data_IF_239766055400
#
_entry.id   IF_239766055400
#
_cell.length_a   1.000
_cell.length_b   1.000
_cell.length_c   1.000
_cell.angle_alpha   90.00
_cell.angle_beta   90.00
_cell.angle_gamma   90.00
#
_symmetry.space_group_name_H-M   'P 1'
#
loop_
_entity.id
_entity.type
_entity.pdbx_description
1 polymer ?
#
# COMPACT_ATOMS: atom_id res chain seq x y z
N UNK A 1 -7.84 -15.02 -66.51
CA UNK A 1 -8.34 -16.27 -65.11
C UNK A 1 -7.27 -15.97 -64.19
N UNK A 2 -7.90 -15.47 -62.81
CA UNK A 2 -9.74 -15.11 -62.73
C UNK A 2 -9.40 -14.02 -61.48
N UNK A 3 -10.34 -13.08 -61.82
CA UNK A 3 -11.93 -13.27 -60.27
C UNK A 3 -11.25 -13.15 -59.29
N UNK A 4 -11.99 -12.54 -58.21
CA UNK A 4 -12.53 -11.25 -58.21
C UNK A 4 -12.63 -10.15 -56.98
N UNK A 5 -12.89 -9.39 -56.96
CA UNK A 5 -13.76 -8.17 -55.87
C UNK A 5 -14.86 -8.41 -55.84
N UNK A 6 -15.22 -8.34 -54.22
CA UNK A 6 -16.74 -7.94 -54.09
C UNK A 6 -16.34 -6.77 -52.82
N UNK A 7 -17.21 -5.76 -52.76
CA UNK A 7 -17.36 -5.22 -51.45
C UNK A 7 -18.59 -5.09 -50.68
N UNK A 8 -19.00 -4.37 -49.76
CA UNK A 8 -19.87 -3.84 -49.14
C UNK A 8 -21.42 -4.09 -49.27
N UNK A 9 -21.96 -4.39 -47.37
CA UNK A 9 -23.12 -3.63 -47.60
C UNK A 9 -23.68 -3.62 -45.96
N UNK A 10 -23.72 -2.25 -45.56
CA UNK A 10 -24.28 -1.78 -44.29
C UNK A 10 -25.74 -2.18 -43.95
N UNK A 11 -26.17 -2.10 -42.65
CA UNK A 11 -27.22 -1.24 -41.77
C UNK A 11 -27.51 -1.69 -40.48
N UNK A 12 -27.37 -1.01 -39.58
CA UNK A 12 -28.75 0.23 -38.86
C UNK A 12 -29.32 -0.73 -38.36
N UNK A 13 -30.30 0.04 -36.90
CA UNK A 13 -30.94 0.97 -36.52
C UNK A 13 -30.93 0.32 -34.78
N UNK A 14 -31.18 2.06 -34.21
CA UNK A 14 -31.43 1.79 -33.01
C UNK A 14 -32.79 1.59 -32.66
N UNK A 15 -32.97 1.73 -31.54
CA UNK A 15 -34.08 3.07 -30.84
C UNK A 15 -33.69 3.36 -29.36
N UNK A 16 -33.82 5.04 -29.24
CA UNK A 16 -33.84 5.67 -28.44
C UNK A 16 -35.59 4.97 -26.93
N UNK A 17 -34.89 5.33 -25.75
CA UNK A 17 -35.82 6.01 -24.82
C UNK A 17 -35.01 6.49 -23.45
N UNK A 18 -35.84 7.72 -23.88
CA UNK A 18 -35.53 9.44 -22.82
C UNK A 18 -36.02 8.85 -21.58
N UNK A 19 -35.33 9.43 -20.40
CA UNK A 19 -35.65 9.69 -19.23
C UNK A 19 -35.14 10.82 -18.89
N UNK A 20 -35.95 11.96 -18.47
CA UNK A 20 -35.86 13.00 -17.97
C UNK A 20 -35.72 12.48 -16.09
N UNK A 21 -34.87 13.65 -15.65
CA UNK A 21 -34.99 13.36 -14.26
C UNK A 21 -34.06 14.84 -14.42
N UNK A 22 -35.21 15.84 -13.63
CA UNK A 22 -34.92 17.07 -12.92
C UNK A 22 -34.02 17.16 -11.89
N UNK A 23 -33.54 18.47 -11.18
CA UNK A 23 -32.79 18.85 -10.72
C UNK A 23 -33.65 19.34 -9.89
N UNK A 24 -33.52 18.93 -8.51
CA UNK A 24 -34.36 20.08 -7.46
C UNK A 24 -33.72 20.86 -6.64
N UNK A 25 -33.44 22.11 -6.93
CA UNK A 25 -32.06 23.05 -5.83
C UNK A 25 -33.35 23.11 -4.53
N UNK A 26 -33.05 22.63 -3.66
CA UNK A 26 -33.70 22.94 -2.12
C UNK A 26 -32.98 24.30 -1.82
N UNK A 27 -33.95 25.34 -1.56
CA UNK A 27 -33.40 26.73 -1.43
C UNK A 27 -34.69 26.64 0.17
N UNK A 28 -33.10 26.61 1.08
CA UNK A 28 -33.68 27.22 2.55
C UNK A 28 -32.51 28.20 2.93
N UNK A 29 -33.39 29.77 3.02
CA UNK A 29 -32.44 31.27 3.24
C UNK A 29 -33.40 31.24 4.56
N UNK A 30 -32.46 31.74 5.49
CA UNK A 30 -32.90 32.56 6.39
C UNK A 30 -33.38 31.88 7.85
N UNK A 31 -32.80 32.03 8.92
CA UNK A 31 -33.26 33.17 10.36
C UNK A 31 -31.35 33.73 10.83
N UNK A 32 -31.82 35.04 10.95
CA UNK A 32 -30.94 35.74 11.40
C UNK A 32 -31.30 35.47 13.20
N UNK A 33 -30.48 35.39 14.08
CA UNK A 33 -30.63 36.39 15.21
C UNK A 33 -29.15 36.88 15.76
N UNK A 34 -28.81 37.86 15.18
CA UNK A 34 -28.30 39.05 15.86
C UNK A 34 -29.03 39.28 17.88
N UNK A 35 -28.21 39.78 18.42
CA UNK A 35 -26.67 40.58 18.92
C UNK A 35 -26.33 40.20 19.93
N UNK A 36 -25.36 40.51 20.77
CA UNK A 36 -25.03 41.54 21.82
C UNK A 36 -23.59 41.76 21.66
N UNK A 37 -23.50 43.17 21.52
CA UNK A 37 -22.73 44.13 21.46
C UNK A 37 -21.88 44.44 23.07
N UNK A 38 -20.70 44.45 23.14
CA UNK A 38 -19.84 45.23 23.89
C UNK A 38 -18.46 45.49 23.36
N UNK A 39 -18.82 46.89 23.78
CA UNK A 39 -17.71 48.24 22.81
C UNK A 39 -16.64 48.21 23.99
N UNK A 40 -14.92 48.39 23.17
CA UNK A 40 -14.10 49.36 23.57
C UNK A 40 -13.13 49.86 22.30
N UNK A 41 -12.66 51.06 21.98
CA UNK A 41 -12.10 51.61 20.91
C UNK A 41 -10.55 51.33 20.52
N UNK A 42 -10.11 51.64 19.25
CA UNK A 42 -9.33 51.44 18.62
C UNK A 42 -7.95 52.58 19.71
N UNK A 43 -6.76 52.43 20.10
CA UNK A 43 -6.14 53.29 20.54
C UNK A 43 -4.85 52.65 19.44
N UNK A 44 -4.89 54.37 18.37
CA UNK A 44 -3.81 54.37 17.85
C UNK A 44 -2.26 55.05 18.29
N UNK A 45 -1.21 54.32 17.86
CA UNK A 45 0.19 54.34 18.13
C UNK A 45 0.80 54.40 16.77
N UNK A 46 1.66 55.10 16.10
CA UNK A 46 2.58 55.67 14.57
C UNK A 46 3.80 54.34 14.72
N UNK A 47 4.35 53.95 13.76
CA UNK A 47 4.89 53.67 12.85
C UNK A 47 6.07 54.17 14.23
N UNK A 48 7.12 52.42 13.45
CA UNK A 48 8.81 52.81 13.27
C UNK A 48 9.16 51.90 12.36
N UNK A 49 10.19 52.05 11.30
CA UNK A 49 11.17 51.43 10.35
C UNK A 49 11.90 50.82 10.93
N UNK A 50 12.34 49.87 11.30
CA UNK A 50 13.75 49.61 11.93
C UNK A 50 13.97 48.28 10.51
N UNK A 51 15.04 48.33 9.62
CA UNK A 51 15.90 47.87 9.04
C UNK A 51 16.40 46.33 9.69
N UNK A 52 16.52 45.13 9.07
CA UNK A 52 17.12 44.41 9.47
C UNK A 52 16.00 42.89 10.21
N UNK A 53 16.22 41.49 9.62
CA UNK A 53 15.44 40.73 9.47
C UNK A 53 15.80 40.27 11.23
N UNK A 54 14.67 39.89 11.98
CA UNK A 54 14.42 38.44 12.95
C UNK A 54 12.85 37.85 12.72
N UNK A 55 13.25 36.78 12.04
CA UNK A 55 11.68 35.60 12.12
C UNK A 55 11.43 35.53 13.52
N UNK A 56 10.39 36.41 14.14
CA UNK A 56 9.99 35.96 15.44
C UNK A 56 9.16 34.74 15.34
N UNK A 57 9.34 33.54 15.92
CA UNK A 57 8.42 32.61 16.47
C UNK A 57 7.34 33.17 17.79
N UNK A 58 6.53 33.43 17.74
CA UNK A 58 5.68 33.92 19.30
C UNK A 58 5.18 32.34 19.19
N UNK A 59 5.47 31.47 20.53
CA UNK A 59 4.65 30.04 21.17
C UNK A 59 3.62 31.01 21.39
N UNK A 60 2.41 30.40 21.04
CA UNK A 60 0.88 30.87 21.33
C UNK A 60 0.74 29.87 23.05
N UNK A 61 0.28 30.19 23.92
CA UNK A 61 0.42 29.24 24.95
C UNK A 61 -1.10 29.14 25.21
N UNK A 62 -1.19 28.09 24.78
CA UNK A 62 -2.88 27.82 24.67
C UNK A 62 -3.21 25.95 25.68
N UNK A 63 -4.27 26.22 26.55
CA UNK A 63 -4.35 24.55 27.44
C UNK A 63 -4.73 23.51 26.33
N UNK A 64 -4.62 22.69 27.27
CA UNK A 64 -4.46 21.38 27.11
C UNK A 64 -6.02 20.78 26.51
N UNK A 65 -5.76 20.04 25.28
CA UNK A 65 -6.71 19.11 24.76
C UNK A 65 -6.30 17.64 23.38
N UNK A 66 -5.98 16.97 24.49
CA UNK A 66 -4.86 15.89 23.77
C UNK A 66 -5.38 15.37 22.29
N UNK A 67 -5.19 16.02 21.04
CA UNK A 67 -5.02 15.10 19.67
C UNK A 67 -3.73 15.67 19.13
N UNK A 68 -3.22 14.28 18.57
CA UNK A 68 -2.09 13.99 18.12
C UNK A 68 -1.61 15.60 17.21
N UNK A 69 -0.78 16.49 18.18
CA UNK A 69 -0.02 17.52 17.25
C UNK A 69 1.04 16.87 16.97
N UNK A 70 1.38 17.07 15.56
CA UNK A 70 2.41 17.21 14.47
C UNK A 70 3.46 18.39 15.35
N UNK A 71 5.19 18.27 15.14
CA UNK A 71 5.27 19.95 15.10
C UNK A 71 5.08 20.94 14.46
N UNK A 72 4.64 20.68 13.23
CA UNK A 72 3.91 21.78 12.73
C UNK A 72 2.42 22.32 13.75
N UNK A 73 2.06 21.95 14.47
CA UNK A 73 0.67 22.17 14.08
C UNK A 73 0.71 23.49 14.57
N UNK A 74 1.28 24.57 15.09
CA UNK A 74 1.52 25.58 15.81
C UNK A 74 1.93 26.81 14.26
N UNK A 75 2.52 26.15 13.58
CA UNK A 75 2.85 26.82 11.92
C UNK A 75 1.42 27.28 11.26
N UNK A 76 1.04 28.60 11.73
CA UNK A 76 0.13 29.39 10.99
C UNK A 76 0.87 29.89 9.71
N UNK A 77 0.39 29.12 9.02
CA UNK A 77 1.12 30.08 7.30
C UNK A 77 -0.25 30.93 6.68
N UNK A 78 -1.64 30.81 7.73
CA UNK A 78 -2.44 31.54 6.91
C UNK A 78 -2.19 32.89 6.58
N UNK A 79 -1.39 33.66 6.90
CA UNK A 79 -0.68 34.79 6.42
C UNK A 79 -0.33 34.65 4.89
N UNK A 80 0.16 33.93 4.03
CA UNK A 80 0.27 33.86 3.12
C UNK A 80 -0.50 33.76 2.21
N UNK A 81 -1.23 35.44 1.68
CA UNK A 81 -2.06 35.32 0.15
C UNK A 81 -1.04 35.03 -0.62
N UNK A 82 -1.33 34.28 -1.45
CA UNK A 82 -0.97 33.63 -2.80
C UNK A 82 -1.71 35.41 -3.07
N UNK A 83 -0.61 35.79 -4.49
CA UNK A 83 -1.11 37.24 -5.19
C UNK A 83 -2.47 37.21 -5.94
N UNK A 84 -2.91 37.67 -6.41
CA UNK A 84 -4.42 37.42 -7.18
C UNK A 84 -4.36 37.29 -8.09
N UNK A 85 -3.02 37.51 -9.00
CA UNK A 85 -2.96 37.04 -10.45
C UNK A 85 -2.09 35.40 -10.50
N UNK A 86 -1.75 34.97 -9.50
CA UNK A 86 -1.65 33.71 -9.43
C UNK A 86 -2.90 32.56 -8.90
N UNK A 87 -2.85 31.68 -9.83
CA UNK A 87 -4.39 30.64 -10.06
C UNK A 87 -3.98 30.01 -8.61
N UNK A 88 -5.21 29.73 -7.95
CA UNK A 88 -4.88 28.76 -6.11
C UNK A 88 -4.93 28.10 -7.00
N UNK A 89 -4.20 27.46 -6.13
CA UNK A 89 -3.90 25.89 -5.93
C UNK A 89 -5.09 24.51 -6.32
N UNK A 90 -5.90 25.12 -6.01
CA UNK A 90 -7.11 24.28 -6.38
C UNK A 90 -7.72 24.44 -7.73
N UNK A 91 -7.39 25.43 -8.27
CA UNK A 91 -7.24 25.87 -9.72
C UNK A 91 -6.65 25.20 -11.08
N UNK A 92 -5.24 24.91 -10.50
CA UNK A 92 -4.71 24.27 -11.67
C UNK A 92 -4.60 22.76 -11.68
N UNK A 93 -5.37 22.62 -12.61
CA UNK A 93 -4.57 20.35 -13.18
C UNK A 93 -2.93 20.28 -12.98
N UNK A 94 -2.51 20.59 -12.13
CA UNK A 94 -1.03 20.18 -12.04
C UNK A 94 -0.64 18.79 -12.40
N UNK A 95 -1.78 17.82 -12.00
CA UNK A 95 -1.65 16.69 -13.03
C UNK A 95 -1.40 16.71 -14.35
N UNK A 96 -2.80 17.26 -14.59
CA UNK A 96 -2.38 17.24 -16.57
C UNK A 96 -1.45 18.40 -16.94
N UNK A 97 -0.63 19.54 -16.10
CA UNK A 97 0.50 20.21 -16.29
C UNK A 97 1.94 19.76 -16.42
N UNK A 98 1.54 18.33 -15.38
CA UNK A 98 2.92 17.21 -15.12
C UNK A 98 2.71 16.48 -16.45
N UNK A 99 1.45 15.53 -16.60
CA UNK A 99 1.55 14.69 -17.40
C UNK A 99 2.00 15.13 -19.05
N UNK A 100 1.58 16.27 -19.77
CA UNK A 100 2.29 17.26 -20.54
C UNK A 100 3.67 17.37 -20.52
N UNK A 101 4.15 17.51 -19.19
CA UNK A 101 5.90 16.69 -19.41
C UNK A 101 6.17 15.62 -19.11
N UNK A 102 5.66 14.57 -19.39
CA UNK A 102 5.61 13.30 -19.58
C UNK A 102 5.92 12.51 -18.01
N UNK A 103 5.35 13.55 -17.29
CA UNK A 103 5.70 13.06 -15.84
C UNK A 103 4.05 12.45 -15.03
N UNK A 104 4.37 11.18 -14.91
CA UNK A 104 3.66 10.12 -13.95
C UNK A 104 3.61 9.68 -12.64
N UNK A 105 2.72 10.67 -11.73
CA UNK A 105 2.77 9.98 -10.30
C UNK A 105 2.22 9.07 -10.25
N UNK A 106 2.77 7.86 -9.07
CA UNK A 106 2.17 7.08 -8.28
C UNK A 106 2.77 7.12 -7.18
N UNK A 107 1.67 7.93 -6.12
CA UNK A 107 1.76 8.68 -4.67
C UNK A 107 0.96 7.68 -3.79
N UNK A 108 0.21 7.02 -4.18
CA UNK A 108 -0.63 6.36 -3.27
C UNK A 108 -0.52 4.47 -3.55
N UNK A 109 -1.74 3.88 -2.63
CA UNK A 109 -1.47 2.23 -2.73
C UNK A 109 -2.19 1.88 -3.73
N UNK A 110 -1.03 0.80 -4.38
CA UNK A 110 -1.69 0.21 -5.49
C UNK A 110 -2.73 -0.93 -5.53
N UNK A 111 -3.86 -0.16 -6.09
CA UNK A 111 -5.10 -0.48 -6.43
C UNK A 111 -5.56 -0.59 -8.05
N UNK A 112 -6.79 -1.17 -8.36
CA UNK A 112 -7.28 -1.51 -9.66
C UNK A 112 -7.69 0.08 -10.29
N UNK A 113 -8.29 0.91 -9.84
CA UNK A 113 -8.78 2.60 -10.08
C UNK A 113 -6.92 3.19 -10.22
N UNK A 114 -6.06 3.06 -9.36
CA UNK A 114 -4.75 3.40 -9.36
C UNK A 114 -4.35 2.70 -10.61
N UNK A 115 -4.00 1.73 -10.92
CA UNK A 115 -3.25 1.12 -12.16
C UNK A 115 -3.73 1.56 -13.44
N UNK A 116 -5.66 1.50 -13.60
CA UNK A 116 -5.99 1.88 -15.00
C UNK A 116 -5.33 3.23 -15.00
N UNK A 117 -4.99 4.03 -13.91
CA UNK A 117 -5.08 5.49 -14.36
C UNK A 117 -3.58 5.48 -14.87
N UNK A 118 -2.66 4.83 -14.30
CA UNK A 118 -1.32 4.97 -14.24
C UNK A 118 -1.17 4.06 -15.86
N UNK A 119 -1.57 3.22 -16.00
CA UNK A 119 -2.10 2.29 -17.72
C UNK A 119 -2.07 3.32 -18.68
N UNK A 120 -3.32 3.52 -18.07
CA UNK A 120 -3.92 5.00 -19.46
C UNK A 120 -2.98 5.94 -19.35
N UNK A 121 -2.13 6.68 -18.64
CA UNK A 121 -1.15 7.29 -18.90
C UNK A 121 -0.08 7.51 -19.64
N UNK A 122 0.35 6.07 -19.06
CA UNK A 122 1.93 5.28 -20.13
C UNK A 122 1.19 5.48 -21.44
N UNK A 123 -0.08 4.87 -21.61
CA UNK A 123 -0.24 4.35 -23.12
C UNK A 123 -0.73 5.80 -24.11
N UNK A 124 -1.07 6.67 -23.30
CA UNK A 124 -0.91 8.13 -23.84
C UNK A 124 -0.31 8.85 -24.15
N UNK A 125 0.54 8.59 -23.17
CA UNK A 125 2.25 9.17 -23.40
C UNK A 125 3.05 8.53 -24.67
N UNK A 126 3.16 7.93 -24.20
CA UNK A 126 3.55 6.64 -25.59
C UNK A 126 3.09 6.82 -26.95
N UNK A 127 1.75 6.88 -26.88
CA UNK A 127 1.40 7.14 -28.63
C UNK A 127 1.37 8.75 -28.67
N UNK A 128 1.60 9.76 -27.96
CA UNK A 128 2.22 11.65 -28.44
C UNK A 128 3.63 11.48 -28.93
N UNK A 129 4.36 10.66 -28.01
CA UNK A 129 5.88 9.90 -28.64
C UNK A 129 6.56 9.51 -27.88
N UNK A 130 7.00 8.40 -28.56
CA UNK A 130 7.34 6.93 -28.66
C UNK A 130 9.04 6.96 -28.56
N UNK A 131 9.55 8.54 -28.45
CA UNK A 131 11.13 8.77 -28.99
C UNK A 131 11.47 8.80 -27.21
N UNK A 132 10.71 9.94 -26.73
CA UNK A 132 11.00 10.83 -25.40
C UNK A 132 10.40 9.89 -24.07
N UNK A 133 11.37 9.50 -23.41
CA UNK A 133 11.30 8.93 -21.49
C UNK A 133 9.86 9.61 -21.50
N UNK A 134 9.37 8.43 -20.64
CA UNK A 134 8.23 8.68 -19.58
C UNK A 134 9.04 8.71 -18.59
N UNK A 135 8.67 9.63 -16.82
CA UNK A 135 8.92 9.79 -15.66
C UNK A 135 8.13 9.47 -15.03
N UNK A 136 8.12 8.48 -14.54
CA UNK A 136 7.19 7.62 -13.45
C UNK A 136 7.89 7.47 -11.46
N UNK A 137 7.61 8.69 -11.20
CA UNK A 137 7.49 8.96 -9.90
C UNK A 137 6.85 7.99 -9.18
N UNK A 138 7.72 7.57 -8.01
CA UNK A 138 6.87 6.31 -6.81
C UNK A 138 7.11 6.66 -5.41
N UNK A 139 6.16 7.22 -5.20
CA UNK A 139 5.69 6.85 -3.34
C UNK A 139 4.90 5.99 -2.88
N UNK A 140 5.12 4.91 -2.78
CA UNK A 140 3.75 4.04 -2.89
C UNK A 140 4.02 2.73 -1.58
N UNK A 141 3.17 2.31 -0.89
CA UNK A 141 3.24 0.94 -0.17
C UNK A 141 3.23 -0.13 -0.70
N UNK A 142 2.81 -0.26 -1.58
CA UNK A 142 2.65 -1.40 -2.67
C UNK A 142 0.87 -1.26 -2.56
N UNK A 143 0.84 -2.30 -2.94
CA UNK A 143 -0.69 -2.96 -3.12
C UNK A 143 -1.03 -4.32 -3.52
N UNK A 144 -1.84 -4.07 -4.56
CA UNK A 144 -2.64 -5.37 -5.61
C UNK A 144 -1.34 -6.33 -6.40
N UNK A 145 -0.91 -7.04 -6.38
CA UNK A 145 0.20 -7.46 -7.13
C UNK A 145 -0.62 -7.44 -8.95
N UNK A 146 -1.76 -8.16 -8.83
CA UNK A 146 -2.24 -8.16 -10.13
C UNK A 146 -2.52 -6.95 -10.92
N UNK A 147 -3.06 -5.87 -10.20
CA UNK A 147 -3.25 -4.19 -10.52
C UNK A 147 -1.54 -3.54 -11.00
N UNK A 148 -1.01 -4.53 -10.15
CA UNK A 148 1.24 -4.32 -10.19
C UNK A 148 1.53 -4.61 -11.27
N UNK A 149 1.21 -5.93 -11.50
CA UNK A 149 1.60 -6.34 -12.77
C UNK A 149 0.68 -5.45 -13.90
N UNK A 150 -0.32 -5.22 -14.17
CA UNK A 150 -0.74 -4.52 -15.07
C UNK A 150 -0.09 -3.45 -15.44
N UNK A 151 0.30 -2.81 -14.64
CA UNK A 151 1.13 -1.31 -14.62
C UNK A 151 2.33 -1.90 -15.26
N UNK A 152 3.17 -2.75 -14.56
CA UNK A 152 4.53 -3.14 -15.11
C UNK A 152 4.39 -3.99 -16.75
N UNK A 153 3.25 -4.49 -17.32
CA UNK A 153 3.07 -5.05 -18.59
C UNK A 153 3.21 -3.80 -19.49
N UNK A 154 2.18 -2.77 -18.58
CA UNK A 154 1.95 -1.24 -19.70
C UNK A 154 3.64 -0.73 -19.97
N UNK A 155 4.37 -0.82 -18.92
CA UNK A 155 5.91 -0.36 -18.98
C UNK A 155 6.52 -1.32 -20.30
N UNK A 156 6.22 -2.48 -20.24
CA UNK A 156 7.01 -3.38 -20.78
C UNK A 156 6.57 -3.27 -22.00
N UNK A 157 5.21 -3.03 -22.61
CA UNK A 157 4.56 -2.50 -24.11
C UNK A 157 5.22 -1.22 -24.56
N UNK A 158 4.90 -0.40 -23.65
CA UNK A 158 5.24 1.05 -24.13
C UNK A 158 7.00 1.08 -24.71
N UNK A 159 7.08 1.40 -25.95
CA UNK A 159 8.38 1.89 -26.79
C UNK A 159 8.86 3.14 -26.30
N UNK A 160 8.66 4.07 -25.85
CA UNK A 160 9.29 5.13 -25.24
C UNK A 160 9.74 4.43 -23.41
N UNK A 161 11.14 4.97 -23.57
CA UNK A 161 11.87 4.16 -22.52
C UNK A 161 10.93 4.81 -21.20
N UNK A 162 10.37 3.97 -19.97
CA UNK A 162 10.43 4.24 -18.79
C UNK A 162 11.08 4.65 -17.67
N UNK A 163 11.61 5.92 -16.93
CA UNK A 163 12.35 5.88 -16.42
C UNK A 163 11.73 6.07 -15.03
N UNK A 164 11.85 5.61 -13.52
CA UNK A 164 11.45 5.07 -12.71
C UNK A 164 12.28 6.20 -11.92
N UNK A 165 11.23 6.95 -10.48
CA UNK A 165 12.13 7.62 -9.74
C UNK A 165 11.73 7.76 -8.17
N UNK A 166 12.09 7.10 -6.99
CA UNK A 166 11.44 6.79 -5.84
C UNK A 166 11.76 7.96 -5.10
N UNK A 167 10.77 8.51 -5.04
CA UNK A 167 10.53 9.65 -3.60
C UNK A 167 9.86 9.71 -2.30
N UNK A 168 10.26 9.23 -0.95
CA UNK A 168 9.74 9.14 -0.07
C UNK A 168 10.10 6.95 -0.25
N UNK A 169 9.06 6.77 -0.44
CA UNK A 169 8.71 4.78 -0.18
C UNK A 169 8.38 4.83 -1.13
N UNK A 170 9.22 3.59 -1.45
CA UNK A 170 9.27 2.54 -2.90
C UNK A 170 9.27 1.05 -2.13
N UNK A 171 7.83 0.44 -1.68
CA UNK A 171 7.49 -0.75 -1.07
C UNK A 171 6.60 -1.96 -1.33
N UNK A 172 7.05 -3.45 -1.82
CA UNK A 172 6.31 -4.53 -2.31
C UNK A 172 6.41 -4.00 -3.58
N UNK A 173 5.02 -3.85 -4.44
CA UNK A 173 4.43 -3.91 -5.77
C UNK A 173 5.01 -2.25 -5.95
N UNK A 174 5.45 -1.70 -5.26
CA UNK A 174 5.70 -0.50 -5.30
C UNK A 174 7.33 -0.44 -5.21
N UNK A 175 7.97 -1.17 -5.20
CA UNK A 175 9.65 -1.30 -4.81
C UNK A 175 9.64 -2.13 -6.66
N UNK A 176 8.41 -3.62 -6.91
CA UNK A 176 8.82 -4.26 -7.75
C UNK A 176 8.39 -3.16 -9.12
N UNK A 177 7.70 -2.03 -9.05
CA UNK A 177 7.97 -1.19 -10.38
C UNK A 177 8.77 -0.21 -10.44
N UNK A 178 9.80 0.10 -9.41
CA UNK A 178 10.72 0.82 -9.37
C UNK A 178 12.03 0.41 -10.11
N UNK A 179 11.81 -1.25 -9.74
CA UNK A 179 12.92 -1.90 -10.12
C UNK A 179 12.44 -2.31 -11.69
N UNK A 180 11.38 -1.89 -12.32
CA UNK A 180 10.83 -2.10 -13.82
C UNK A 180 11.23 -1.39 -14.43
N UNK A 181 11.71 -0.05 -13.99
CA UNK A 181 12.00 1.07 -15.66
C UNK A 181 13.43 0.49 -16.13
N UNK A 182 13.17 1.21 -17.49
CA UNK A 182 14.32 0.67 -18.25
C UNK A 182 15.53 1.05 -17.56
N UNK A 183 16.38 0.00 -17.81
CA UNK A 183 18.13 -0.37 -17.24
C UNK A 183 18.65 1.16 -17.60
N UNK A 184 19.27 1.62 -16.74
CA UNK A 184 19.90 2.72 -16.70
C UNK A 184 19.60 4.14 -16.59
N UNK A 185 17.97 3.96 -15.97
CA UNK A 185 16.86 5.11 -15.89
C UNK A 185 15.75 4.66 -14.62
N UNK A 186 16.72 4.09 -13.29
CA UNK A 186 16.30 3.38 -12.41
C UNK A 186 16.59 4.81 -10.97
N UNK A 187 16.03 5.27 -10.80
CA UNK A 187 16.84 6.42 -9.50
C UNK A 187 15.77 6.15 -8.15
N UNK A 188 16.97 6.73 -7.02
CA UNK A 188 15.93 6.94 -6.21
C UNK A 188 16.43 8.87 -5.07
N UNK A 189 16.16 9.21 -4.73
CA UNK A 189 16.52 10.09 -3.76
C UNK A 189 16.97 10.22 -2.66
N UNK A 190 17.87 10.67 -1.44
CA UNK A 190 18.75 10.16 -0.70
C UNK A 190 18.28 9.82 0.45
N UNK A 191 16.35 10.46 0.58
CA UNK A 191 16.05 9.98 1.53
C UNK A 191 14.79 8.96 1.08
N UNK A 192 14.86 8.04 0.35
CA UNK A 192 14.01 6.95 -0.32
C UNK A 192 14.45 5.48 0.20
N UNK A 193 13.28 5.48 0.73
CA UNK A 193 13.58 3.76 1.56
C UNK A 193 12.76 2.83 0.06
N UNK A 194 13.69 1.63 0.29
CA UNK A 194 12.96 0.54 -0.90
C UNK A 194 12.48 -0.68 0.17
N UNK A 195 11.36 -1.68 0.05
CA UNK A 195 11.19 -2.27 0.81
C UNK A 195 10.93 -3.42 -0.16
N UNK A 196 11.48 -4.60 -0.13
CA UNK A 196 10.99 -6.16 -1.01
C UNK A 196 10.36 -7.16 0.06
N UNK A 197 9.57 -7.78 -0.04
CA UNK A 197 8.99 -8.52 0.41
C UNK A 197 8.11 -10.23 -0.26
N UNK A 198 7.66 -11.01 0.07
CA UNK A 198 6.93 -11.59 -0.63
C UNK A 198 5.50 -11.28 -0.80
N UNK A 199 4.59 -11.80 -1.32
CA UNK A 199 3.23 -11.17 -1.86
C UNK A 199 2.54 -11.43 -0.57
N UNK A 200 1.81 -11.36 0.19
CA UNK A 200 0.70 -11.06 0.79
C UNK A 200 -0.76 -11.68 0.76
N UNK A 201 -1.68 -12.34 1.34
CA UNK A 201 -2.57 -13.04 0.96
C UNK A 201 -3.00 -14.02 1.85
N UNK A 202 -4.68 -13.72 1.62
CA UNK A 202 -5.63 -14.49 2.93
C UNK A 202 -5.95 -15.50 2.02
N UNK A 203 -6.32 -16.31 2.41
CA UNK A 203 -7.20 -17.54 2.11
C UNK A 203 -8.04 -18.17 3.40
N UNK A 204 -9.32 -18.35 2.67
CA UNK A 204 -10.45 -18.98 3.96
C UNK A 204 -11.49 -19.66 3.03
N UNK A 205 -12.34 -20.21 3.40
CA UNK A 205 -13.30 -21.25 2.77
C UNK A 205 -13.28 -22.89 3.12
N UNK A 206 -13.76 -23.26 2.07
CA UNK A 206 -13.91 -24.88 2.23
C UNK A 206 -12.24 -25.41 1.89
N UNK A 207 -11.77 -26.49 2.08
CA UNK A 207 -10.52 -27.07 1.37
C UNK A 207 -9.84 -26.72 0.35
N UNK A 208 -10.78 -27.05 -0.86
CA UNK A 208 -10.48 -27.05 -2.22
C UNK A 208 -10.12 -25.44 -2.11
N UNK A 209 -10.93 -24.69 -2.39
CA UNK A 209 -10.71 -23.20 -2.14
C UNK A 209 -9.70 -22.67 -2.02
N UNK A 210 -9.28 -23.13 -0.33
CA UNK A 210 -8.10 -22.62 0.03
C UNK A 210 -6.76 -23.10 -1.14
N UNK A 211 -7.07 -24.47 -0.98
CA UNK A 211 -5.96 -25.16 -1.94
C UNK A 211 -5.53 -24.19 -3.50
N UNK A 212 -6.60 -23.80 -4.10
CA UNK A 212 -6.21 -22.92 -5.16
C UNK A 212 -5.67 -21.94 -5.06
N UNK A 213 -6.34 -21.12 -4.00
CA UNK A 213 -5.81 -19.45 -3.44
C UNK A 213 -4.49 -19.69 -3.21
N UNK A 214 -3.96 -20.67 -2.31
CA UNK A 214 -2.70 -20.36 -1.99
C UNK A 214 -1.92 -20.99 -3.11
N UNK A 215 -2.10 -22.14 -3.83
CA UNK A 215 -1.36 -22.63 -5.44
C UNK A 215 -1.38 -20.80 -6.10
N UNK A 216 -2.37 -20.12 -6.12
CA UNK A 216 -1.90 -18.67 -7.10
C UNK A 216 -0.82 -17.71 -6.15
N UNK A 217 -1.17 -17.52 -5.00
CA UNK A 217 -0.13 -16.82 -4.22
C UNK A 217 0.84 -17.47 -4.76
N UNK A 218 1.38 -18.79 -4.29
CA UNK A 218 2.31 -19.59 -4.69
C UNK A 218 3.60 -18.75 -5.78
N UNK A 219 2.34 -18.96 -7.39
CA UNK A 219 2.20 -18.99 -9.04
C UNK A 219 3.18 -17.07 -8.66
N UNK A 220 2.45 -16.07 -7.95
CA UNK A 220 3.03 -14.43 -7.83
C UNK A 220 3.97 -14.76 -6.94
N UNK A 221 4.36 -15.06 -6.20
CA UNK A 221 5.42 -15.58 -5.35
C UNK A 221 6.82 -15.80 -6.29
N UNK A 222 6.65 -16.96 -6.63
CA UNK A 222 7.54 -17.37 -8.06
C UNK A 222 8.00 -16.33 -9.00
N UNK A 223 6.64 -15.36 -9.73
CA UNK A 223 6.39 -15.06 -10.56
C UNK A 223 7.49 -13.58 -10.69
N UNK A 224 7.21 -13.42 -9.29
CA UNK A 224 7.53 -11.82 -8.81
C UNK A 224 9.28 -12.20 -8.85
N UNK A 225 9.65 -13.34 -8.50
CA UNK A 225 11.07 -13.46 -7.59
C UNK A 225 11.99 -13.66 -8.93
N UNK A 226 11.32 -14.34 -10.32
CA UNK A 226 11.92 -14.46 -11.30
C UNK A 226 12.18 -13.33 -12.00
N UNK A 227 11.13 -12.39 -12.02
CA UNK A 227 11.01 -11.34 -12.61
C UNK A 227 12.35 -10.51 -11.84
N UNK A 228 12.64 -9.93 -10.29
CA UNK A 228 13.53 -9.32 -10.05
C UNK A 228 14.75 -10.21 -10.10
N UNK A 229 14.75 -11.17 -10.19
CA UNK A 229 16.12 -11.89 -10.12
C UNK A 229 16.81 -11.42 -11.64
N UNK A 230 16.30 -11.31 -12.56
CA UNK A 230 16.24 -10.73 -14.18
C UNK A 230 16.75 -9.49 -13.58
N UNK A 231 16.06 -8.56 -13.26
CA UNK A 231 16.30 -7.17 -13.46
C UNK A 231 17.42 -6.78 -12.30
N UNK A 232 17.80 -7.46 -11.23
CA UNK A 232 18.82 -7.06 -10.06
C UNK A 232 19.86 -7.79 -10.79
N UNK A 233 19.95 -9.04 -11.52
CA UNK A 233 21.22 -9.76 -11.98
C UNK A 233 21.27 -11.01 -10.32
N UNK A 234 20.57 -10.93 -9.60
CA UNK A 234 20.82 -11.99 -8.43
C UNK A 234 20.66 -13.11 -8.81
N UNK A 235 20.83 -14.25 -8.27
CA UNK A 235 20.24 -15.14 -8.05
C UNK A 235 18.70 -15.40 -7.77
N UNK A 236 17.93 -16.64 -8.31
CA UNK A 236 16.61 -16.86 -8.05
C UNK A 236 16.58 -16.80 -6.18
N UNK A 237 17.35 -18.23 -5.87
CA UNK A 237 17.72 -18.15 -4.54
C UNK A 237 17.89 -17.38 -3.53
N UNK A 238 18.93 -16.39 -3.82
CA UNK A 238 18.96 -15.04 -3.39
C UNK A 238 17.76 -14.00 -3.02
N UNK A 239 17.57 -13.86 -3.98
CA UNK A 239 15.96 -13.20 -4.10
C UNK A 239 14.38 -13.62 -3.29
N UNK A 240 14.78 -14.69 -3.42
CA UNK A 240 13.95 -15.69 -2.32
C UNK A 240 13.80 -15.62 -0.87
N UNK A 241 15.42 -15.69 -0.58
CA UNK A 241 15.76 -15.12 0.79
C UNK A 241 15.75 -14.40 1.16
N UNK A 242 15.70 -12.99 0.51
CA UNK A 242 15.70 -11.60 0.92
C UNK A 242 14.24 -11.28 0.42
N UNK A 243 13.69 -11.69 -0.21
CA UNK A 243 12.04 -11.21 -0.14
C UNK A 243 11.18 -12.27 0.98
N UNK A 244 12.22 -13.22 1.88
CA UNK A 244 11.11 -13.73 2.41
C UNK A 244 10.74 -13.09 3.58
N UNK A 245 10.83 -12.28 4.13
CA UNK A 245 10.28 -11.60 4.94
C UNK A 245 10.89 -9.65 4.55
N UNK A 246 10.30 -8.80 5.11
CA UNK A 246 10.13 -7.29 4.94
C UNK A 246 11.69 -6.95 4.91
N UNK A 247 12.01 -6.66 3.53
CA UNK A 247 13.82 -6.24 3.40
C UNK A 247 13.75 -5.04 3.24
N UNK A 248 14.13 -3.67 4.16
CA UNK A 248 13.81 -2.10 3.85
C UNK A 248 15.22 -2.26 3.62
N UNK A 249 15.78 -1.20 2.67
CA UNK A 249 17.10 -1.10 1.94
C UNK A 249 16.95 0.80 2.01
N UNK A 250 18.10 1.19 2.59
CA UNK A 250 18.14 2.67 1.86
C UNK A 250 18.50 3.34 0.22
N UNK A 251 18.60 4.31 -0.01
CA UNK A 251 18.58 4.64 -1.40
C UNK A 251 20.14 3.58 -2.07
N UNK A 252 21.46 3.54 -1.20
CA UNK A 252 22.78 3.36 -1.71
C UNK A 252 22.52 1.63 -1.48
N UNK A 253 21.83 0.88 -0.59
CA UNK A 253 21.51 -0.19 -0.60
C UNK A 253 20.97 -1.09 -1.52
N UNK A 254 19.52 -0.08 -1.72
CA UNK A 254 18.90 -0.31 -2.53
C UNK A 254 19.67 -0.58 -4.27
N UNK A 255 20.57 0.71 -4.23
CA UNK A 255 21.57 0.82 -5.80
C UNK A 255 22.26 -0.70 -5.96
N UNK A 256 23.13 -0.63 -4.81
CA UNK A 256 23.75 -2.28 -4.34
C UNK A 256 23.35 -3.06 -4.54
N UNK A 257 22.17 -3.48 -4.86
CA UNK A 257 21.03 -4.63 -4.94
C UNK A 257 20.46 -4.75 -6.03
N UNK A 258 21.10 -3.58 -6.65
CA UNK A 258 20.15 -3.43 -8.16
C UNK A 258 18.61 -3.27 -8.32
N UNK A 259 18.37 -2.91 -7.54
CA UNK A 259 17.11 -2.35 -7.86
C UNK A 259 16.62 -1.09 -8.26
N UNK A 260 17.97 0.13 -8.11
CA UNK A 260 18.19 1.26 -9.23
C UNK A 260 19.50 1.39 -9.33
N UNK A 261 19.38 2.31 -10.61
CA UNK A 261 21.10 2.55 -11.04
C UNK A 261 21.46 3.59 -9.92
N UNK A 262 21.19 4.40 -9.78
CA UNK A 262 21.49 5.90 -9.20
C UNK A 262 21.13 6.86 -7.94
N UNK A 263 21.83 7.03 -7.51
CA UNK A 263 20.79 8.04 -6.34
C UNK A 263 21.32 9.51 -7.04
N UNK A 264 20.39 10.33 -6.88
CA UNK A 264 19.89 11.83 -7.12
C UNK A 264 20.35 12.59 -6.37
N UNK A 265 22.02 13.00 -5.76
CA UNK A 265 22.10 13.55 -4.50
C UNK A 265 23.08 14.76 -5.20
N UNK A 266 23.03 15.63 -4.26
CA UNK A 266 23.72 17.10 -4.67
C UNK A 266 25.23 17.03 -3.98
N UNK A 267 25.80 15.47 -3.87
CA UNK A 267 27.21 15.14 -3.48
C UNK A 267 26.72 15.55 -2.25
N UNK A 268 26.54 16.14 -1.43
CA UNK A 268 26.76 16.44 0.31
C UNK A 268 26.51 15.82 1.23
N UNK A 269 27.40 15.05 2.19
CA UNK A 269 26.90 14.14 2.73
C UNK A 269 26.23 13.99 3.93
N UNK A 270 25.18 13.69 3.85
CA UNK A 270 24.16 13.45 5.18
C UNK A 270 22.55 13.72 4.65
N UNK A 271 22.24 12.16 4.76
CA UNK A 271 21.11 12.13 5.36
C UNK A 271 20.90 10.62 5.28
N UNK A 272 21.81 9.71 5.35
CA UNK A 272 21.57 8.05 5.65
C UNK A 272 21.60 8.23 7.13
N UNK A 273 20.38 7.60 7.55
CA UNK A 273 20.56 7.52 9.18
C UNK A 273 21.40 5.80 9.45
N UNK A 274 22.51 5.57 9.95
CA UNK A 274 23.12 4.50 10.15
C UNK A 274 21.59 3.18 10.89
N UNK A 275 21.28 2.69 9.73
CA UNK A 275 20.49 1.43 9.85
C UNK A 275 21.23 0.51 10.94
N UNK A 276 20.17 0.11 12.28
CA UNK A 276 20.86 -0.58 12.62
C UNK A 276 20.93 -1.86 12.09
N UNK A 277 21.82 -2.85 12.86
CA UNK A 277 22.67 -4.13 12.36
C UNK A 277 21.64 -4.58 11.84
N UNK A 278 22.17 -4.92 10.21
CA UNK A 278 21.46 -5.64 8.94
C UNK A 278 21.20 -7.35 9.76
N UNK A 279 20.90 -7.70 10.72
CA UNK A 279 21.30 -8.84 11.24
C UNK A 279 19.68 -8.90 10.83
N UNK A 280 18.84 -9.63 10.04
CA UNK A 280 17.85 -10.24 10.10
C UNK A 280 17.40 -11.15 11.36
N UNK A 281 16.03 -10.53 11.84
CA UNK A 281 16.19 -11.28 13.16
C UNK A 281 15.60 -12.65 13.06
N UNK A 282 16.33 -13.51 13.80
CA UNK A 282 16.90 -14.72 14.04
C UNK A 282 15.63 -15.77 13.36
N UNK A 283 15.51 -16.66 12.29
CA UNK A 283 14.47 -17.49 11.88
C UNK A 283 13.45 -17.84 12.85
N UNK A 284 12.60 -17.58 12.90
CA UNK A 284 11.22 -18.24 13.63
C UNK A 284 11.31 -19.43 12.69
N UNK A 285 11.85 -20.62 13.42
CA UNK A 285 11.77 -21.73 13.03
C UNK A 285 10.72 -22.32 13.77
N UNK A 286 9.44 -22.79 13.75
CA UNK A 286 8.38 -22.92 14.69
C UNK A 286 8.86 -24.33 15.66
N UNK A 287 9.32 -24.50 14.92
CA UNK A 287 10.06 -25.91 15.45
C UNK A 287 11.24 -25.46 16.31
N UNK A 288 11.69 -24.63 16.88
CA UNK A 288 12.24 -24.18 17.96
C UNK A 288 11.51 -23.37 18.70
N UNK A 289 10.32 -23.31 18.73
CA UNK A 289 9.48 -23.00 20.11
C UNK A 289 8.78 -24.09 20.76
N UNK A 290 8.73 -25.22 19.88
CA UNK A 290 8.99 -26.88 20.11
C UNK A 290 9.78 -27.58 20.35
N UNK A 291 11.03 -27.00 20.72
CA UNK A 291 12.11 -27.93 21.64
C UNK A 291 11.60 -27.81 22.77
N UNK A 292 11.17 -28.50 23.53
CA UNK A 292 10.79 -29.39 25.04
C UNK A 292 12.55 -29.01 25.41
N UNK A 293 13.01 -28.19 26.06
CA UNK A 293 14.28 -28.06 27.05
C UNK A 293 13.75 -28.46 27.90
N UNK A 294 14.33 -30.07 28.33
CA UNK A 294 13.97 -30.69 29.00
C UNK A 294 14.56 -32.24 28.93
N UNK A 295 14.62 -32.81 29.88
CA UNK A 295 15.73 -34.04 30.26
C UNK A 295 14.57 -35.29 29.71
N UNK A 296 15.26 -36.37 28.84
CA UNK A 296 14.76 -37.44 28.80
C UNK A 296 13.20 -37.74 29.38
N UNK A 297 12.65 -37.51 30.30
CA UNK A 297 11.89 -37.31 31.68
C UNK A 297 10.78 -36.69 30.68
N UNK A 298 11.09 -35.05 30.36
CA UNK A 298 9.76 -34.35 30.00
C UNK A 298 9.29 -34.86 28.69
N UNK A 299 10.34 -35.71 27.62
CA UNK A 299 9.82 -36.32 26.17
C UNK A 299 8.89 -37.62 26.89
N UNK A 300 8.91 -37.88 27.63
CA UNK A 300 7.75 -39.26 28.27
C UNK A 300 6.88 -39.13 29.04
N UNK A 301 6.36 -37.81 29.03
CA UNK A 301 5.25 -37.43 29.55
C UNK A 301 4.51 -36.31 28.16
N UNK A 302 4.91 -36.45 26.64
CA UNK A 302 3.95 -35.93 25.89
C UNK A 302 2.79 -36.60 25.61
N UNK A 303 1.61 -36.16 25.53
CA UNK A 303 0.73 -37.02 24.74
C UNK A 303 0.98 -37.55 23.48
N UNK A 304 1.08 -38.87 23.37
CA UNK A 304 1.22 -39.65 22.40
C UNK A 304 0.09 -39.92 21.85
N UNK A 305 -0.17 -39.81 20.36
CA UNK A 305 -1.48 -40.20 19.30
C UNK A 305 -2.50 -41.23 20.35
N UNK A 306 -1.43 -42.27 21.15
CA UNK A 306 -2.40 -43.66 21.06
C UNK A 306 -2.55 -43.54 22.53
N UNK A 307 -2.93 -42.14 23.44
CA UNK A 307 -3.59 -41.79 24.56
C UNK A 307 -4.43 -40.90 24.02
N UNK A 308 -4.74 -40.69 23.02
CA UNK A 308 -6.45 -40.33 22.66
C UNK A 308 -7.29 -41.56 23.49
N UNK A 309 -8.03 -41.53 24.53
CA UNK A 309 -8.85 -42.73 24.29
C UNK A 309 -9.97 -42.84 23.27
N UNK A 310 -9.49 -43.84 22.19
CA UNK A 310 -10.84 -44.45 21.24
C UNK A 310 -12.40 -44.50 22.27
N UNK A 311 -12.88 -43.43 22.56
CA UNK A 311 -14.28 -43.23 23.10
C UNK A 311 -15.15 -42.58 21.38
N UNK A 312 -15.40 -43.58 20.82
CA UNK A 312 -16.10 -43.25 19.84
C UNK A 312 -16.10 -44.88 18.63
N UNK A 313 -16.44 -46.13 19.32
CA UNK A 313 -16.95 -46.84 18.94
C UNK A 313 -16.48 -48.44 19.60
N UNK A 314 -18.04 -48.63 20.56
CA UNK A 314 -17.95 -49.60 20.94
C UNK A 314 -19.42 -49.65 21.42
N UNK A 315 -19.94 -50.66 20.44
CA UNK A 315 -21.41 -51.17 20.90
C UNK A 315 -22.04 -51.76 22.26
N UNK A 316 -22.61 -51.32 23.18
CA UNK A 316 -23.38 -51.92 24.09
C UNK A 316 -23.22 -53.22 24.41
N UNK A 317 -22.87 -54.40 25.13
CA UNK A 317 -23.28 -55.59 26.02
C UNK A 317 -22.24 -56.23 26.96
N UNK A 318 -23.36 -56.23 27.94
CA UNK A 318 -22.35 -56.95 29.17
C UNK A 318 -23.34 -56.12 30.38
N UNK A 319 -24.00 -56.57 31.43
CA UNK A 319 -24.45 -57.08 32.11
C UNK A 319 -23.28 -57.80 33.22
N UNK A 320 -23.44 -57.22 34.20
CA UNK A 320 -23.29 -57.87 35.64
C UNK A 320 -23.34 -57.37 36.76
N UNK A 321 -24.04 -57.25 37.79
CA UNK A 321 -24.23 -57.29 39.32
C UNK A 321 -23.30 -56.57 39.66
N UNK A 322 -23.43 -55.54 40.74
CA UNK A 322 -23.18 -55.79 42.26
C UNK A 322 -24.13 -54.75 42.62
N UNK A 323 -24.39 -54.98 43.82
CA UNK A 323 -25.36 -55.19 44.87
C UNK A 323 -24.72 -54.25 45.96
N UNK A 324 -25.67 -52.48 45.49
CA UNK A 324 -25.46 -51.68 46.65
C UNK A 324 -26.98 -51.42 46.99
N UNK A 325 -27.47 -52.46 48.24
CA UNK A 325 -28.69 -52.23 49.09
C UNK A 325 -28.83 -50.86 49.69
N UNK A 326 -29.56 -50.04 48.92
CA UNK A 326 -30.34 -48.89 49.90
C UNK A 326 -31.89 -49.14 49.84
N UNK A 327 -32.45 -49.28 50.89
CA UNK A 327 -33.79 -49.82 50.93
C UNK A 327 -34.80 -48.03 50.55
N UNK A 328 -35.91 -49.20 50.00
CA UNK A 328 -36.94 -48.00 49.38
C UNK A 328 -38.28 -47.95 50.82
N UNK A 329 -38.02 -46.23 50.72
CA UNK A 329 -39.52 -45.73 51.40
C UNK A 329 -40.03 -45.12 50.51
N UNK A 330 -41.26 -45.75 50.36
CA UNK A 330 -42.27 -44.72 49.08
C UNK A 330 -43.36 -44.50 50.04
N UNK A 331 -43.49 -42.94 49.81
CA UNK A 331 -44.68 -42.48 49.79
C UNK A 331 -45.37 -42.01 50.80
N UNK A 332 -46.16 -40.92 51.20
CA UNK A 332 -47.01 -39.65 49.98
C UNK A 332 -47.08 -38.58 50.31
N UNK A 333 -47.16 -37.69 49.19
CA UNK A 333 -47.27 -36.41 49.58
C UNK A 333 -48.67 -36.34 50.03
N UNK A 334 -49.72 -35.38 50.54
CA UNK A 334 -50.12 -34.14 50.09
C UNK A 334 -49.94 -32.96 51.36
N UNK A 335 -50.29 -31.71 50.72
CA UNK A 335 -50.69 -30.78 51.11
C UNK A 335 -49.48 -29.55 52.07
#
# INVERSE_FOLDING_TARGET
>A
MDGASIAFTTASSAPSTFLHQRATISKQAHTNSALLFSTSTPISSNISRTRNGNFSVKAVNQSSSSRNQTLSSNWNVSNYAAPPWLPRFEELDTTNMLLRQRIIFLGAQIDDVTADFIITQLLLLDSEDQKKDIRLFINSPGGSVTAGMGIYDAMKMCKADVSTICMGLAASMGAFLLASGTKGKRFCMPNSRVMIHQPLGTSGGKATEMSIRIREMAYHKVKLNKILSRITGKPEEKIEVDTDRDNFMNAWEAKEYGLVDAVIDDGKPGLVAPTADASTPPKTRVWDMWKIEGSRKAKKNLPSEEKIPQNGNASGQRNDDDVGTEKEEEAPAPI
#
